data_IF_694396167816
#
_entry.id   IF_694396167816
#
_cell.length_a   1.000
_cell.length_b   1.000
_cell.length_c   1.000
_cell.angle_alpha   90.00
_cell.angle_beta   90.00
_cell.angle_gamma   90.00
#
_symmetry.space_group_name_H-M   'P 1'
#
loop_
_entity.id
_entity.type
_entity.pdbx_description
1 polymer ?
#
# COMPACT_ATOMS: atom_id res chain seq x y z
N UNK A 1 -12.31 -15.78 -13.28
CA UNK A 1 -12.26 -14.12 -12.59
C UNK A 1 -11.35 -14.02 -11.88
N UNK A 2 -9.96 -12.92 -12.24
CA UNK A 2 -9.13 -12.62 -11.50
C UNK A 2 -9.63 -11.79 -10.25
N UNK A 3 -10.16 -11.94 -9.05
CA UNK A 3 -10.47 -11.05 -8.23
C UNK A 3 -9.03 -9.99 -8.17
N UNK A 4 -9.69 -8.39 -7.92
CA UNK A 4 -8.63 -7.37 -8.02
C UNK A 4 -7.66 -7.44 -7.07
N UNK A 5 -6.61 -8.38 -7.27
CA UNK A 5 -5.76 -8.20 -5.89
C UNK A 5 -4.92 -6.57 -5.64
N UNK A 6 -5.11 -6.17 -4.65
CA UNK A 6 -4.66 -5.07 -4.12
C UNK A 6 -3.23 -5.06 -3.44
N UNK A 7 -2.49 -4.34 -3.77
CA UNK A 7 -1.15 -3.96 -3.43
C UNK A 7 -0.62 -3.35 -2.21
N UNK A 8 0.14 -3.24 -1.13
CA UNK A 8 0.63 -1.91 -0.55
C UNK A 8 1.68 -1.87 -0.60
N UNK A 9 2.41 -0.54 -1.50
CA UNK A 9 3.20 -0.75 -1.47
C UNK A 9 3.97 0.46 -0.46
N UNK A 10 4.79 0.29 0.57
CA UNK A 10 5.75 0.77 1.45
C UNK A 10 7.14 1.34 1.14
N UNK A 11 7.31 2.87 1.03
CA UNK A 11 9.14 3.04 0.68
C UNK A 11 9.23 3.97 2.45
N UNK A 12 10.23 2.90 2.64
CA UNK A 12 11.17 3.23 3.88
C UNK A 12 12.06 3.87 3.71
N UNK A 13 12.79 4.52 4.76
CA UNK A 13 14.09 5.29 4.92
C UNK A 13 14.92 4.91 6.19
N UNK A 14 15.32 4.15 6.25
CA UNK A 14 15.63 2.91 7.29
C UNK A 14 14.61 2.61 7.99
N UNK A 15 14.52 3.27 9.05
CA UNK A 15 13.28 2.91 10.09
C UNK A 15 12.16 3.79 9.90
N UNK A 16 11.98 4.68 8.99
CA UNK A 16 11.14 5.61 8.54
C UNK A 16 10.07 5.39 7.42
N UNK A 17 8.80 5.00 7.61
CA UNK A 17 7.90 5.26 6.52
C UNK A 17 7.61 7.01 5.73
N UNK A 18 7.88 6.73 4.48
CA UNK A 18 7.81 7.72 3.50
C UNK A 18 6.85 8.29 2.86
N UNK A 19 5.84 6.82 2.65
CA UNK A 19 5.43 6.83 1.75
C UNK A 19 4.16 5.49 2.10
N UNK A 20 3.15 5.58 1.89
CA UNK A 20 2.28 4.39 2.00
C UNK A 20 1.26 4.43 0.94
N UNK A 21 1.58 3.52 -0.14
CA UNK A 21 0.17 3.20 -1.41
C UNK A 21 -0.52 1.79 -1.55
N UNK A 22 -1.11 2.56 -1.44
CA UNK A 22 -2.46 1.23 -1.79
C UNK A 22 -3.08 1.23 -3.14
N UNK A 23 -3.23 0.05 -3.78
CA UNK A 23 -3.54 0.25 -5.34
C UNK A 23 -3.60 -1.46 -5.77
N UNK A 24 -4.05 -1.40 -6.90
CA UNK A 24 -4.09 -2.73 -7.77
C UNK A 24 -2.80 -3.10 -7.77
N UNK A 25 -2.52 -4.30 -8.45
CA UNK A 25 -1.29 -4.97 -8.47
C UNK A 25 -0.70 -4.23 -9.76
N UNK A 26 -1.05 -3.57 -10.99
CA UNK A 26 -0.49 -2.93 -11.47
C UNK A 26 -0.07 -1.52 -11.43
N UNK A 27 -0.87 -0.96 -10.76
CA UNK A 27 -0.49 0.39 -10.19
C UNK A 27 0.67 0.50 -9.02
N UNK A 28 0.47 -0.42 -8.26
CA UNK A 28 1.22 -1.23 -7.30
C UNK A 28 2.64 -0.96 -7.71
N UNK A 29 2.45 -1.69 -9.14
CA UNK A 29 3.97 -2.18 -9.62
C UNK A 29 4.62 -0.98 -10.54
N UNK A 30 3.41 -0.20 -11.12
CA UNK A 30 4.46 1.30 -11.66
C UNK A 30 4.68 2.29 -10.83
N UNK A 31 4.31 2.49 -9.42
CA UNK A 31 4.56 3.12 -8.50
C UNK A 31 5.67 2.75 -7.63
N UNK A 32 6.42 1.54 -7.49
CA UNK A 32 7.54 1.03 -7.19
C UNK A 32 8.36 1.39 -8.26
N UNK A 33 8.33 0.83 -9.38
CA UNK A 33 9.34 0.64 -10.38
C UNK A 33 10.07 2.53 -10.60
N UNK A 34 8.60 3.57 -10.94
CA UNK A 34 9.12 4.79 -10.77
C UNK A 34 9.71 5.72 -9.49
N UNK A 35 9.43 5.04 -7.93
CA UNK A 35 9.94 5.57 -6.46
C UNK A 35 11.39 4.58 -6.54
N UNK A 36 11.52 3.23 -6.99
CA UNK A 36 13.30 2.74 -7.13
C UNK A 36 13.94 3.72 -8.19
N UNK A 37 13.75 4.01 -9.15
CA UNK A 37 14.28 4.57 -10.47
C UNK A 37 14.28 5.85 -9.25
N UNK A 38 13.41 6.88 -8.98
CA UNK A 38 13.81 8.46 -8.67
C UNK A 38 14.79 8.25 -7.13
N UNK A 39 14.84 7.35 -6.70
CA UNK A 39 15.36 7.20 -5.14
C UNK A 39 16.11 6.08 -5.09
N UNK A 40 17.52 5.66 -5.43
CA UNK A 40 17.29 4.32 -5.44
C UNK A 40 18.30 3.76 -4.18
N UNK A 41 18.26 4.78 -2.98
CA UNK A 41 18.66 4.55 -1.75
C UNK A 41 17.54 3.88 -0.90
N UNK A 42 16.30 4.04 -1.55
CA UNK A 42 15.22 3.74 -0.30
C UNK A 42 14.56 2.51 -0.60
N UNK A 43 14.10 1.69 0.80
CA UNK A 43 13.74 0.23 0.70
C UNK A 43 12.44 0.41 0.44
N UNK A 44 12.03 -0.34 -0.56
CA UNK A 44 10.73 -0.66 -0.98
C UNK A 44 10.14 -1.71 -1.01
N UNK A 45 9.06 -1.83 -0.28
CA UNK A 45 7.99 -3.47 0.28
C UNK A 45 6.79 -3.25 -0.63
N UNK A 46 6.38 -4.36 -0.87
CA UNK A 46 5.42 -4.80 -1.55
C UNK A 46 4.45 -5.54 -1.32
N UNK A 47 3.48 -5.68 -0.45
CA UNK A 47 2.84 -6.51 0.18
C UNK A 47 1.25 -6.79 -0.82
N UNK A 48 0.98 -8.24 -0.77
CA UNK A 48 -0.10 -8.31 -1.73
C UNK A 48 -1.34 -8.06 -0.49
N UNK A 49 -2.44 -7.38 -0.41
CA UNK A 49 -3.48 -7.56 0.20
C UNK A 49 -4.44 -8.32 0.02
N UNK A 50 -4.61 -9.62 0.70
CA UNK A 50 -5.88 -10.26 0.57
C UNK A 50 -7.25 -9.80 0.55
N UNK A 51 -8.40 -9.26 -0.53
CA UNK A 51 -9.30 -8.95 -0.74
C UNK A 51 -10.06 -9.20 0.56
N UNK A 52 -9.89 -9.89 1.83
CA UNK A 52 -10.56 -9.90 2.68
C UNK A 52 -9.93 -9.10 4.11
N UNK A 53 -9.24 -7.67 3.84
CA UNK A 53 -9.08 -6.93 4.47
C UNK A 53 -10.50 -5.91 4.37
N UNK A 54 -11.55 -6.42 4.78
CA UNK A 54 -12.67 -5.48 5.40
C UNK A 54 -11.69 -3.95 6.15
N UNK A 55 -12.24 -3.15 5.14
CA UNK A 55 -12.13 -1.78 5.66
C UNK A 55 -12.20 -1.94 7.14
N UNK A 56 -11.12 -1.80 8.10
CA UNK A 56 -11.22 -1.54 9.31
C UNK A 56 -12.50 -1.04 9.36
N UNK A 57 -13.28 -1.95 10.35
CA UNK A 57 -14.88 -1.48 10.75
C UNK A 57 -15.12 0.36 11.49
N UNK A 58 -14.73 1.01 10.33
CA UNK A 58 -15.12 2.52 10.67
C UNK A 58 -16.84 2.85 10.27
N UNK A 59 -17.32 2.01 11.32
CA UNK A 59 -18.70 2.68 11.36
C UNK A 59 -18.80 4.14 12.42
N UNK A 60 -18.88 4.85 11.08
CA UNK A 60 -19.51 6.38 12.10
C UNK A 60 -20.30 6.44 13.10
N UNK A 61 -20.77 5.41 13.85
CA UNK A 61 -21.52 5.46 15.01
C UNK A 61 -20.90 5.41 15.89
N UNK A 62 -19.60 5.03 16.01
CA UNK A 62 -18.18 5.60 17.12
C UNK A 62 -17.91 6.80 17.38
N UNK A 63 -18.56 7.85 16.61
CA UNK A 63 -18.36 9.73 16.80
C UNK A 63 -19.18 10.27 18.32
N UNK A 64 -20.22 9.30 18.68
CA UNK A 64 -21.27 9.73 19.10
C UNK A 64 -21.32 8.96 20.68
N UNK A 65 -20.40 8.58 21.05
CA UNK A 65 -20.75 7.83 22.54
C UNK A 65 -19.52 8.73 23.62
#
# INVERSE_FOLDING_TARGET
MSFPTRCRVRLWFGVHLISDYIGEQAGAARYEAAMRRRFPGLEVTNEVLPVTARAADYSPADLHR
#
